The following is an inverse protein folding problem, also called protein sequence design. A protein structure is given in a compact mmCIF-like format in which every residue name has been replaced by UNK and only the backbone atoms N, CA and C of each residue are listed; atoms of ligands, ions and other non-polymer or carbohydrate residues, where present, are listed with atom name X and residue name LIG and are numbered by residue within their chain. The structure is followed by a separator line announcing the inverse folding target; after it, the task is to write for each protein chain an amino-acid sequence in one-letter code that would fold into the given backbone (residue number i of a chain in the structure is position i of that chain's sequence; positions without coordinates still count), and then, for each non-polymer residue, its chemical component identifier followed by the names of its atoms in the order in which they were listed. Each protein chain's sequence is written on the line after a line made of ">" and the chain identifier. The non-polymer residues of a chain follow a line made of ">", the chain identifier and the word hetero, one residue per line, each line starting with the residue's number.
data_IF_041379117292
#
_entry.id   IF_041379117292
#
_cell.length_a   1.000
_cell.length_b   1.000
_cell.length_c   1.000
_cell.angle_alpha   90.00
_cell.angle_beta   90.00
_cell.angle_gamma   90.00
#
_symmetry.space_group_name_H-M   'P 1'
#
loop_
_entity.id
_entity.type
_entity.pdbx_description
1 polymer ?
#
# COMPACT_ATOMS: atom_id res chain seq x y z
N UNK A 1 -94.51 20.05 -19.95
CA UNK A 1 -93.56 20.58 -19.31
C UNK A 1 -92.03 19.77 -19.00
N UNK A 2 -91.01 20.27 -20.00
CA UNK A 2 -89.73 19.25 -19.68
C UNK A 2 -88.41 20.63 -19.35
N UNK A 3 -87.81 20.29 -18.17
CA UNK A 3 -86.78 20.94 -18.08
C UNK A 3 -85.55 20.57 -18.23
N UNK A 4 -85.02 21.22 -19.30
CA UNK A 4 -83.56 20.36 -19.78
C UNK A 4 -82.66 20.94 -18.65
N UNK A 5 -82.05 20.21 -18.42
CA UNK A 5 -80.77 20.50 -17.72
C UNK A 5 -79.30 20.52 -18.45
N UNK A 6 -78.92 21.95 -17.85
CA UNK A 6 -77.79 22.30 -18.89
C UNK A 6 -76.33 21.97 -18.07
N UNK A 7 -75.55 20.67 -18.84
CA UNK A 7 -74.54 20.28 -17.67
C UNK A 7 -73.20 20.97 -18.26
N UNK A 8 -72.76 21.98 -17.75
CA UNK A 8 -71.52 22.53 -18.10
C UNK A 8 -70.49 21.81 -17.51
N UNK A 9 -69.64 20.78 -18.68
CA UNK A 9 -68.21 20.66 -18.65
C UNK A 9 -67.30 21.46 -18.66
N UNK A 10 -66.63 21.35 -17.21
CA UNK A 10 -65.18 21.62 -17.01
C UNK A 10 -64.35 21.79 -17.09
N UNK A 11 -63.38 21.46 -18.60
CA UNK A 11 -62.20 21.09 -18.86
C UNK A 11 -61.25 21.73 -18.14
N UNK A 12 -60.57 21.04 -16.97
CA UNK A 12 -59.86 21.60 -16.23
C UNK A 12 -58.63 21.16 -17.23
N UNK A 13 -57.94 22.04 -17.75
CA UNK A 13 -56.43 21.66 -18.06
C UNK A 13 -55.21 21.34 -17.37
N UNK A 14 -55.31 20.17 -17.26
CA UNK A 14 -53.64 19.53 -16.15
C UNK A 14 -52.95 20.34 -17.30
N UNK A 15 -52.32 21.04 -16.75
CA UNK A 15 -50.72 21.57 -17.55
C UNK A 15 -49.30 20.35 -16.56
N UNK A 16 -49.20 19.50 -17.18
CA UNK A 16 -48.17 19.09 -16.79
C UNK A 16 -47.07 19.47 -17.11
N UNK A 17 -46.82 19.90 -15.87
CA UNK A 17 -45.14 20.48 -15.60
C UNK A 17 -43.93 19.27 -15.86
N UNK A 18 -43.45 19.28 -16.79
CA UNK A 18 -42.36 18.12 -17.15
C UNK A 18 -41.07 19.02 -16.53
N UNK A 19 -41.35 18.42 -14.98
CA UNK A 19 -39.70 18.75 -14.28
C UNK A 19 -38.63 17.72 -15.28
N UNK A 20 -37.87 18.65 -15.31
CA UNK A 20 -36.86 17.74 -15.75
C UNK A 20 -36.07 17.83 -14.99
N UNK A 21 -35.98 16.60 -14.33
CA UNK A 21 -34.73 15.86 -13.85
C UNK A 21 -33.45 16.54 -13.86
N UNK A 22 -33.01 17.57 -13.92
CA UNK A 22 -31.45 17.80 -14.35
C UNK A 22 -30.78 17.85 -13.49
N UNK A 23 -30.94 17.07 -12.14
CA UNK A 23 -30.06 16.62 -11.15
C UNK A 23 -29.31 15.67 -10.69
N UNK A 24 -28.98 14.88 -11.81
CA UNK A 24 -27.99 13.59 -11.06
C UNK A 24 -26.90 13.64 -12.21
N UNK A 25 -26.51 14.53 -12.82
CA UNK A 25 -25.01 14.78 -12.98
C UNK A 25 -24.38 14.31 -12.19
N UNK A 26 -23.92 12.95 -11.37
CA UNK A 26 -22.71 12.95 -10.67
C UNK A 26 -21.71 13.69 -9.74
N UNK A 27 -22.03 14.66 -8.98
CA UNK A 27 -20.95 14.65 -8.27
C UNK A 27 -20.86 13.25 -7.41
N UNK A 28 -19.69 12.86 -7.87
CA UNK A 28 -18.96 12.23 -7.57
C UNK A 28 -18.65 12.32 -5.79
N UNK A 29 -19.29 11.60 -4.91
CA UNK A 29 -18.90 11.92 -3.32
C UNK A 29 -17.47 12.49 -3.25
N UNK A 30 -17.06 13.17 -2.08
CA UNK A 30 -15.55 12.89 -1.98
C UNK A 30 -15.02 11.99 -1.39
N UNK A 31 -15.60 10.82 -1.20
CA UNK A 31 -15.22 9.59 -0.76
C UNK A 31 -14.92 8.59 -1.43
N UNK A 32 -15.09 9.02 -2.63
CA UNK A 32 -14.52 8.40 -4.07
C UNK A 32 -13.56 8.36 -4.79
N UNK A 33 -12.94 9.90 -4.35
CA UNK A 33 -11.48 10.50 -4.67
C UNK A 33 -10.70 9.98 -4.06
N UNK A 34 -10.75 9.03 -3.34
CA UNK A 34 -9.40 8.20 -2.95
C UNK A 34 -8.51 7.88 -3.78
N UNK A 35 -8.18 8.16 -4.53
CA UNK A 35 -6.77 8.10 -5.71
C UNK A 35 -6.11 6.39 -5.26
N UNK A 36 -6.34 5.16 -6.20
CA UNK A 36 -5.97 3.86 -5.65
C UNK A 36 -4.58 4.14 -5.60
N UNK A 37 -4.15 3.54 -4.67
CA UNK A 37 -2.70 3.40 -4.24
C UNK A 37 -1.83 2.84 -5.63
N UNK A 38 -0.75 3.67 -5.23
CA UNK A 38 0.04 2.63 -6.51
C UNK A 38 0.49 1.95 -6.41
N UNK A 39 0.54 0.57 -7.40
CA UNK A 39 1.23 -0.45 -7.35
C UNK A 39 3.03 -0.38 -7.47
N UNK A 40 3.34 -1.52 -6.48
CA UNK A 40 5.10 -1.09 -6.22
C UNK A 40 5.34 -2.82 -6.14
N UNK A 41 5.05 -3.64 -5.83
CA UNK A 41 5.43 -4.75 -5.93
C UNK A 41 5.49 -5.19 -7.49
N UNK A 42 6.54 -5.74 -7.96
CA UNK A 42 7.14 -6.45 -8.81
C UNK A 42 6.84 -7.91 -9.27
N UNK A 43 5.91 -8.45 -9.31
CA UNK A 43 5.44 -9.79 -9.07
C UNK A 43 6.16 -10.66 -10.03
N UNK A 44 6.93 -10.26 -11.13
CA UNK A 44 7.52 -10.90 -12.42
C UNK A 44 9.09 -10.87 -12.00
N UNK A 45 9.48 -10.31 -10.62
CA UNK A 45 10.95 -10.41 -10.22
C UNK A 45 11.05 -11.57 -9.52
N UNK A 46 12.00 -12.42 -9.78
CA UNK A 46 12.41 -13.18 -8.55
C UNK A 46 13.06 -12.50 -6.88
N UNK A 47 12.37 -12.96 -5.92
CA UNK A 47 12.41 -11.95 -4.57
C UNK A 47 13.79 -12.05 -4.28
N UNK A 48 14.17 -13.08 -4.20
CA UNK A 48 15.75 -14.17 -3.91
C UNK A 48 16.54 -13.25 -4.35
N UNK A 49 16.78 -13.28 -5.89
CA UNK A 49 17.56 -12.21 -6.75
C UNK A 49 17.52 -11.50 -7.15
N UNK A 50 16.22 -10.36 -6.20
CA UNK A 50 16.40 -8.84 -5.86
C UNK A 50 17.20 -8.31 -4.65
N UNK A 51 16.76 -9.68 -3.96
CA UNK A 51 17.62 -9.52 -2.72
C UNK A 51 18.78 -9.57 -2.54
N UNK A 52 19.67 -9.76 -3.70
CA UNK A 52 21.24 -10.08 -3.82
C UNK A 52 21.24 -9.21 -4.43
N UNK A 53 20.55 -8.45 -5.95
CA UNK A 53 21.32 -6.89 -6.42
C UNK A 53 20.68 -5.97 -5.65
N UNK A 54 19.71 -5.65 -4.19
CA UNK A 54 20.00 -5.31 -3.12
C UNK A 54 21.56 -4.34 -2.48
N UNK A 55 22.02 -6.50 -2.54
CA UNK A 55 22.93 -6.07 -1.18
C UNK A 55 23.94 -5.58 -1.99
N UNK A 56 24.09 -6.24 -3.25
CA UNK A 56 25.57 -5.87 -4.02
C UNK A 56 25.64 -4.22 -3.98
N UNK A 57 23.91 -3.92 -4.69
CA UNK A 57 24.05 -2.14 -4.64
C UNK A 57 24.39 -1.52 -2.99
N UNK A 58 24.11 -2.28 -1.78
CA UNK A 58 24.12 -1.45 -0.27
C UNK A 58 25.73 -1.92 -0.02
N UNK A 59 25.94 -2.93 -0.01
CA UNK A 59 27.48 -3.25 0.16
C UNK A 59 28.45 -1.89 -0.72
N UNK A 60 28.29 -1.60 -2.26
CA UNK A 60 28.91 -0.70 -3.15
C UNK A 60 29.00 0.50 -2.45
N UNK A 61 27.11 1.10 -1.38
CA UNK A 61 27.00 2.30 -1.56
C UNK A 61 27.34 2.41 0.09
N UNK A 62 28.03 1.52 0.70
CA UNK A 62 28.13 1.71 2.51
C UNK A 62 26.52 1.74 3.10
N UNK A 63 25.68 1.34 2.49
CA UNK A 63 24.19 0.74 2.98
C UNK A 63 23.96 -0.35 3.87
N UNK A 64 22.66 -0.63 4.18
CA UNK A 64 21.98 -1.60 4.57
C UNK A 64 21.18 -1.57 3.37
N UNK A 65 19.99 -3.29 3.63
CA UNK A 65 18.91 -2.84 3.00
C UNK A 65 17.64 -3.25 3.78
N UNK A 66 16.68 -2.82 3.19
CA UNK A 66 15.51 -2.86 4.27
C UNK A 66 14.43 -3.42 2.97
N UNK A 67 13.81 -4.81 3.28
CA UNK A 67 12.64 -5.42 2.66
C UNK A 67 11.37 -5.34 3.24
N UNK A 68 10.54 -4.23 2.84
CA UNK A 68 9.31 -3.74 2.52
C UNK A 68 8.73 -5.47 1.82
N UNK A 69 8.16 -6.75 3.05
CA UNK A 69 7.84 -7.84 2.70
C UNK A 69 6.16 -7.53 2.37
N UNK A 70 5.37 -7.63 1.28
CA UNK A 70 3.97 -7.87 1.38
C UNK A 70 3.83 -8.01 -0.22
N UNK A 71 2.73 -7.00 -0.70
CA UNK A 71 2.31 -7.10 -2.07
C UNK A 71 1.18 -6.24 -2.52
N UNK A 72 1.28 -6.06 -3.48
CA UNK A 72 -0.07 -5.52 -4.05
C UNK A 72 -1.39 -5.42 -4.24
N UNK A 73 -1.62 -6.87 -3.17
CA UNK A 73 -3.03 -7.18 -2.59
C UNK A 73 -2.83 -6.74 -1.20
N UNK A 74 -2.02 -6.57 -0.55
CA UNK A 74 -2.26 -5.50 0.90
C UNK A 74 -2.27 -4.01 1.19
N UNK A 75 -3.32 -3.69 1.55
CA UNK A 75 -3.28 -2.11 1.30
C UNK A 75 -2.55 -1.18 2.25
N UNK A 76 -2.01 -2.15 3.43
CA UNK A 76 -1.35 -1.19 4.18
C UNK A 76 0.40 -1.20 3.86
N UNK A 77 0.35 -2.44 2.87
CA UNK A 77 1.81 -2.31 2.73
C UNK A 77 2.25 -0.96 1.18
N UNK A 78 0.94 -0.73 0.43
CA UNK A 78 0.70 0.26 -0.54
C UNK A 78 0.81 1.80 0.22
N UNK A 79 -0.09 1.35 1.23
CA UNK A 79 0.43 2.59 2.04
C UNK A 79 1.72 3.18 2.87
N UNK A 80 2.01 2.33 3.42
CA UNK A 80 3.99 2.82 3.74
C UNK A 80 4.17 2.89 2.52
N UNK A 81 4.28 2.16 1.41
CA UNK A 81 5.66 2.78 0.39
C UNK A 81 4.66 4.41 -0.22
N UNK A 82 3.76 4.58 -0.40
CA UNK A 82 3.22 6.39 -0.81
C UNK A 82 3.55 7.20 0.62
N UNK A 83 3.72 6.19 1.66
CA UNK A 83 3.70 7.22 2.78
C UNK A 83 5.98 7.63 2.81
N UNK A 84 6.50 6.92 2.87
CA UNK A 84 7.71 6.97 2.31
C UNK A 84 8.19 7.83 1.11
N UNK A 85 7.07 7.40 -0.09
CA UNK A 85 7.54 8.09 -1.62
C UNK A 85 7.25 9.70 -0.91
N UNK A 86 6.15 10.25 -0.03
CA UNK A 86 5.35 11.66 -0.04
C UNK A 86 6.06 12.50 1.45
N UNK A 87 6.47 11.39 1.88
CA UNK A 87 7.41 11.95 3.39
C UNK A 87 8.54 12.56 3.21
N UNK A 88 8.84 13.79 2.70
CA UNK A 88 10.67 14.18 2.79
C UNK A 88 11.25 13.85 3.55
N UNK A 89 11.14 14.08 5.03
CA UNK A 89 12.25 13.25 6.06
C UNK A 89 12.53 11.72 5.79
N UNK A 90 11.68 11.14 5.88
CA UNK A 90 11.45 9.70 5.55
C UNK A 90 12.13 9.17 4.41
N UNK A 91 11.56 9.52 3.39
CA UNK A 91 12.21 9.57 1.89
C UNK A 91 14.12 10.03 2.18
N UNK A 92 14.26 11.22 2.43
CA UNK A 92 15.33 11.35 2.49
C UNK A 92 15.90 10.14 3.09
N UNK A 93 15.67 9.74 4.64
CA UNK A 93 16.58 8.96 5.51
C UNK A 93 16.76 7.61 5.33
N UNK A 94 15.92 7.05 4.26
CA UNK A 94 15.63 5.73 3.48
C UNK A 94 16.80 6.02 2.31
N UNK A 95 16.96 7.14 1.47
CA UNK A 95 17.68 7.21 0.51
C UNK A 95 18.90 7.41 0.79
N UNK A 96 19.65 7.91 1.79
CA UNK A 96 20.83 8.37 2.47
C UNK A 96 21.72 6.54 2.97
N UNK A 97 20.24 5.68 3.94
CA UNK A 97 21.18 5.02 4.53
C UNK A 97 20.82 3.13 4.11
N UNK A 98 20.03 3.30 3.09
CA UNK A 98 19.07 1.86 2.82
C UNK A 98 19.52 2.16 1.32
N UNK A 99 19.39 0.72 0.41
CA UNK A 99 19.00 0.23 -0.36
C UNK A 99 17.42 -0.50 -0.09
N UNK A 100 16.42 0.43 -0.23
CA UNK A 100 14.89 -0.18 0.06
C UNK A 100 14.44 -0.44 -1.35
N UNK A 101 13.74 -1.92 -0.85
CA UNK A 101 12.94 -2.67 -2.13
C UNK A 101 11.54 -3.23 -1.69
N UNK A 102 10.60 -3.17 -2.37
CA UNK A 102 9.67 -3.70 -2.01
C UNK A 102 9.85 -5.41 -2.71
N UNK A 103 9.50 -6.52 -1.65
CA UNK A 103 9.86 -7.70 -2.19
C UNK A 103 8.41 -8.45 -1.62
N UNK A 104 7.75 -8.69 -3.36
CA UNK A 104 6.89 -9.59 -3.08
C UNK A 104 6.91 -11.05 -2.63
N UNK A 105 5.50 -11.17 -2.14
CA UNK A 105 5.22 -12.91 -0.76
C UNK A 105 3.79 -12.98 -1.45
N UNK A 106 4.13 -14.30 -2.16
CA UNK A 106 3.15 -14.70 -3.02
C UNK A 106 2.90 -16.21 -2.55
N UNK A 107 2.31 -16.38 -1.37
CA UNK A 107 2.03 -18.02 -0.97
C UNK A 107 0.30 -18.26 -1.42
N UNK A 108 -0.48 -17.78 -2.42
CA UNK A 108 -1.19 -18.68 -2.85
C UNK A 108 -1.06 -19.99 -3.69
N UNK A 109 -1.79 -20.91 -3.53
CA UNK A 109 -1.62 -21.90 -4.27
C UNK A 109 -2.12 -22.24 -5.88
N UNK A 110 -2.72 -20.77 -5.87
CA UNK A 110 -3.72 -20.48 -7.29
C UNK A 110 -2.13 -19.86 -8.26
N UNK A 111 -0.75 -19.64 -7.68
CA UNK A 111 0.08 -19.20 -8.23
C UNK A 111 0.90 -20.23 -8.44
N UNK A 112 0.19 -21.81 -8.11
CA UNK A 112 1.30 -22.98 -8.87
C UNK A 112 2.47 -23.62 -7.55
N UNK A 113 3.08 -24.69 -7.15
CA UNK A 113 4.10 -24.75 -6.47
C UNK A 113 5.58 -24.44 -6.38
N UNK A 114 5.69 -23.99 -7.76
CA UNK A 114 6.68 -23.29 -8.02
C UNK A 114 6.94 -21.60 -6.73
N UNK A 115 5.75 -21.32 -7.33
CA UNK A 115 5.30 -19.61 -6.31
C UNK A 115 5.44 -20.20 -4.97
N UNK A 116 4.97 -21.10 -4.31
CA UNK A 116 4.33 -21.30 -3.29
C UNK A 116 6.04 -21.61 -2.33
N UNK A 117 6.98 -22.75 -3.00
CA UNK A 117 8.48 -23.00 -2.96
C UNK A 117 9.36 -21.68 -2.78
N UNK A 118 9.51 -20.55 -3.39
CA UNK A 118 10.16 -19.30 -3.35
C UNK A 118 9.66 -18.72 -2.09
N UNK A 119 7.76 -18.51 -1.99
CA UNK A 119 7.75 -17.91 -0.94
C UNK A 119 8.15 -18.56 0.33
N UNK A 120 8.75 -19.79 0.62
CA UNK A 120 8.76 -20.05 1.65
C UNK A 120 10.44 -20.78 2.01
N UNK A 121 10.92 -20.61 0.84
CA UNK A 121 12.63 -19.80 0.62
C UNK A 121 12.94 -18.79 0.83
N UNK A 122 11.98 -17.70 0.56
CA UNK A 122 11.94 -16.35 1.16
C UNK A 122 12.19 -16.02 2.71
N UNK A 123 10.69 -16.47 2.86
CA UNK A 123 10.87 -16.70 4.75
C UNK A 123 11.99 -16.80 5.49
N UNK A 124 12.20 -18.09 5.06
CA UNK A 124 13.48 -18.77 5.42
C UNK A 124 14.78 -17.95 5.56
N UNK A 125 15.12 -17.26 4.17
CA UNK A 125 16.36 -16.31 4.06
C UNK A 125 16.03 -15.23 5.34
N UNK A 126 14.79 -15.18 5.36
CA UNK A 126 14.30 -13.62 6.21
C UNK A 126 14.12 -13.82 7.75
N UNK A 127 14.53 -14.97 8.16
CA UNK A 127 13.97 -15.18 9.59
C UNK A 127 12.95 -15.30 9.95
N UNK A 128 11.97 -15.86 9.28
CA UNK A 128 10.14 -16.37 9.00
C UNK A 128 9.26 -14.62 9.47
N UNK A 129 9.63 -13.63 8.82
CA UNK A 129 9.15 -12.24 9.18
C UNK A 129 7.65 -12.59 9.13
N UNK A 130 7.18 -13.33 8.15
CA UNK A 130 5.39 -13.52 8.29
C UNK A 130 4.72 -13.88 9.24
N UNK A 131 5.65 -13.75 10.31
CA UNK A 131 4.38 -13.78 11.43
C UNK A 131 3.94 -12.72 12.60
N UNK A 132 4.45 -11.50 12.04
CA UNK A 132 4.02 -10.18 12.42
C UNK A 132 3.09 -9.94 11.22
N UNK A 133 2.47 -10.21 10.62
CA UNK A 133 1.41 -9.92 9.27
C UNK A 133 2.36 -9.55 8.11
N UNK A 134 1.87 -8.25 7.62
CA UNK A 134 2.12 -7.21 6.65
C UNK A 134 1.37 -5.74 6.52
N UNK A 135 2.17 -5.12 5.78
CA UNK A 135 3.92 -5.08 5.74
C UNK A 135 4.81 -5.93 6.77
N UNK A 136 5.60 -6.65 6.92
CA UNK A 136 6.64 -6.63 7.33
C UNK A 136 7.80 -5.88 6.92
N UNK A 137 8.87 -5.05 7.81
CA UNK A 137 10.32 -4.87 7.33
C UNK A 137 11.59 -5.50 7.99
N UNK A 138 12.65 -5.78 6.52
CA UNK A 138 13.61 -6.75 6.99
C UNK A 138 14.79 -5.96 7.48
N UNK A 139 15.25 -5.68 8.10
CA UNK A 139 16.67 -5.16 7.74
C UNK A 139 18.09 -5.98 8.22
N UNK A 140 18.63 -5.59 6.54
CA UNK A 140 20.08 -6.82 6.30
C UNK A 140 21.57 -5.78 6.37
N UNK A 141 22.36 -6.11 6.75
CA UNK A 141 23.55 -5.60 6.85
C UNK A 141 24.03 -5.79 4.93
N UNK A 142 25.23 -5.31 4.90
CA UNK A 142 25.65 -5.82 3.32
C UNK A 142 26.44 -7.03 3.10
N UNK A 143 25.71 -7.79 4.25
CA UNK A 143 26.44 -9.41 4.25
C UNK A 143 24.99 -10.43 3.55
N UNK A 144 23.71 -9.78 4.35
CA UNK A 144 22.88 -10.49 3.77
C UNK A 144 22.41 -10.92 5.20
N UNK A 145 23.19 -10.47 6.81
CA UNK A 145 22.70 -11.10 8.00
C UNK A 145 21.47 -10.17 7.80
N UNK A 146 20.39 -10.69 8.78
CA UNK A 146 19.14 -10.34 9.41
C UNK A 146 19.33 -9.51 10.75
N UNK A 147 19.46 -7.90 10.46
CA UNK A 147 19.48 -7.08 11.60
C UNK A 147 18.27 -7.32 12.62
N UNK A 148 17.20 -6.96 12.33
CA UNK A 148 16.26 -6.20 12.44
C UNK A 148 14.54 -7.14 11.59
N UNK A 149 13.61 -7.40 12.63
CA UNK A 149 12.73 -7.38 11.47
C UNK A 149 11.64 -6.20 12.45
N UNK A 150 10.76 -5.34 12.02
CA UNK A 150 10.01 -4.45 12.41
C UNK A 150 8.60 -4.91 11.68
N UNK A 151 7.58 -4.72 13.02
CA UNK A 151 6.09 -5.62 12.92
C UNK A 151 5.89 -3.89 12.06
N UNK A 152 4.67 -3.57 11.12
CA UNK A 152 4.69 -2.61 10.60
C UNK A 152 3.35 -1.72 11.82
N UNK A 153 2.90 -2.76 12.56
CA UNK A 153 1.65 -2.06 13.38
C UNK A 153 2.29 -1.00 14.67
N UNK A 154 3.34 -1.47 15.08
CA UNK A 154 4.52 -0.02 16.02
C UNK A 154 4.58 1.27 15.27
N UNK A 155 4.57 1.22 13.78
CA UNK A 155 4.83 2.54 12.72
C UNK A 155 3.58 3.30 12.90
N UNK A 156 2.50 2.54 12.83
CA UNK A 156 0.98 2.89 12.43
C UNK A 156 0.06 4.12 13.80
N UNK A 157 -0.26 5.26 13.02
CA UNK A 157 -0.92 5.86 13.28
C UNK A 157 -2.33 6.00 12.98
N UNK A 158 -3.28 6.37 13.77
CA UNK A 158 -5.13 6.48 12.78
C UNK A 158 -4.99 5.30 11.74
N UNK A 159 -5.23 6.12 10.79
CA UNK A 159 -5.45 5.28 9.63
C UNK A 159 -3.97 5.53 8.43
N UNK A 160 -2.96 5.29 9.03
CA UNK A 160 -1.92 5.72 8.25
C UNK A 160 -0.18 5.04 9.05
N UNK A 161 0.55 5.85 9.16
CA UNK A 161 2.32 5.85 9.65
C UNK A 161 1.95 7.22 9.99
N UNK A 162 2.99 7.47 11.68
CA UNK A 162 3.89 7.84 12.75
C UNK A 162 5.18 8.38 11.72
N UNK A 163 4.81 9.39 11.29
CA UNK A 163 6.52 9.82 11.14
C UNK A 163 7.38 9.60 11.80
N UNK A 164 7.47 10.44 13.44
CA UNK A 164 8.28 10.13 14.25
C UNK A 164 8.35 8.82 14.31
N UNK A 165 6.99 7.87 14.86
CA UNK A 165 7.94 5.98 14.68
C UNK A 165 9.10 5.60 13.46
N UNK A 166 8.34 5.65 12.53
CA UNK A 166 8.76 5.24 11.38
C UNK A 166 10.45 6.15 11.23
N UNK A 167 10.61 7.31 11.53
CA UNK A 167 12.37 7.86 11.66
C UNK A 167 12.88 7.33 12.83
N UNK A 168 12.40 6.78 14.09
CA UNK A 168 13.04 6.58 15.20
C UNK A 168 13.56 4.76 14.47
N UNK A 169 12.43 4.11 13.99
CA UNK A 169 13.07 3.27 13.87
C UNK A 169 14.07 3.31 12.35
N UNK A 170 14.28 4.01 11.68
CA UNK A 170 15.34 3.74 10.41
C UNK A 170 16.43 4.57 11.01
N UNK A 171 16.52 5.50 11.94
CA UNK A 171 17.35 6.16 12.80
C UNK A 171 18.41 4.70 13.94
N UNK A 172 17.87 3.89 13.79
CA UNK A 172 18.04 2.76 14.86
C UNK A 172 19.15 1.72 14.29
N UNK A 173 18.58 1.58 12.81
CA UNK A 173 19.22 0.68 11.99
C UNK A 173 20.08 1.37 10.90
N UNK A 174 20.71 2.67 10.73
CA UNK A 174 21.61 2.77 9.97
C UNK A 174 23.16 2.20 10.10
N UNK A 175 23.79 2.13 9.01
CA UNK A 175 25.23 1.49 8.90
C UNK A 175 25.73 2.20 10.10
N UNK A 176 25.89 3.34 10.10
CA UNK A 176 26.47 4.45 11.77
C UNK A 176 26.08 3.95 13.00
N UNK A 177 24.53 3.67 13.12
CA UNK A 177 24.02 3.38 14.72
C UNK A 177 24.34 1.99 14.79
N UNK A 178 24.52 0.88 13.80
CA UNK A 178 24.61 -0.58 14.16
C UNK A 178 26.40 -0.69 14.24
N UNK A 179 27.03 -0.37 13.66
CA UNK A 179 28.55 -0.24 13.64
C UNK A 179 29.44 0.56 14.70
N UNK A 180 28.67 1.90 15.38
CA UNK A 180 29.48 2.25 16.05
C UNK A 180 30.57 3.68 15.28
#
# INVERSE_FOLDING_TARGET
>A
MKKVLFFLFLMTAVIGRAQTSLDQAGALKPAQMQTALKKVYNESIDPMAQIDEALAKAKKNGKFVICQVGGNWCPWCLKFADFVEKNAAVNKMVNDHFEYIHVNYNRRKSAGDAAVKKAEQLMTRLNNPQRFGFPVFVVLDEAGKVLHIQDSSFLEEGKGYNEEKVLRFLKSWTPQAVKG
#
